data_IF_523886109783
#
_entry.id   IF_523886109783
#
_cell.length_a   1.000
_cell.length_b   1.000
_cell.length_c   1.000
_cell.angle_alpha   90.00
_cell.angle_beta   90.00
_cell.angle_gamma   90.00
#
_symmetry.space_group_name_H-M   'P 1'
#
loop_
_entity.id
_entity.type
_entity.pdbx_description
1 polymer ?
#
# COMPACT_ATOMS: atom_id res chain seq x y z
N UNK A 1 20.31 -16.72 -18.28
CA UNK A 1 20.91 -15.78 -17.39
C UNK A 1 21.07 -15.36 -15.97
N UNK A 2 22.46 -14.93 -15.52
CA UNK A 2 22.96 -14.76 -14.17
C UNK A 2 22.37 -14.16 -13.55
N UNK A 3 21.64 -13.82 -12.34
CA UNK A 3 21.02 -13.10 -11.67
C UNK A 3 21.52 -13.45 -9.99
N UNK A 4 22.08 -12.05 -9.66
CA UNK A 4 22.50 -12.13 -8.17
C UNK A 4 21.12 -11.14 -7.74
N UNK A 5 20.68 -11.85 -6.64
CA UNK A 5 19.21 -11.35 -5.32
C UNK A 5 19.92 -10.09 -5.06
N UNK A 6 19.52 -9.26 -5.16
CA UNK A 6 19.89 -7.42 -4.19
C UNK A 6 19.63 -7.71 -2.44
N UNK A 7 17.99 -8.56 -2.39
CA UNK A 7 17.77 -8.40 -0.81
C UNK A 7 16.57 -9.98 -0.85
N UNK A 8 16.43 -10.74 0.16
CA UNK A 8 15.77 -11.48 0.52
C UNK A 8 14.35 -11.48 0.28
N UNK A 9 14.16 -12.56 -0.70
CA UNK A 9 12.49 -12.46 -1.06
C UNK A 9 12.07 -13.37 -2.06
N UNK A 10 10.92 -12.96 -2.55
CA UNK A 10 10.35 -13.50 -3.68
C UNK A 10 10.10 -13.09 -5.06
N UNK A 11 11.16 -13.79 -6.02
CA UNK A 11 11.36 -13.19 -7.31
C UNK A 11 10.28 -13.87 -8.50
N UNK A 12 9.89 -13.60 -9.17
CA UNK A 12 9.23 -13.90 -10.56
C UNK A 12 10.72 -13.76 -12.03
N UNK A 13 10.95 -15.10 -12.07
CA UNK A 13 11.36 -15.53 -13.34
C UNK A 13 10.02 -15.08 -14.45
N UNK A 14 9.77 -14.29 -15.43
CA UNK A 14 9.07 -14.69 -16.36
C UNK A 14 9.60 -14.87 -17.80
N UNK A 15 9.45 -15.69 -18.54
CA UNK A 15 9.49 -15.58 -19.91
C UNK A 15 8.24 -15.33 -20.81
N UNK A 16 8.24 -14.36 -22.06
CA UNK A 16 7.32 -14.35 -23.27
C UNK A 16 7.85 -14.57 -24.48
N UNK A 17 7.83 -15.62 -25.25
CA UNK A 17 7.92 -15.86 -26.34
C UNK A 17 7.32 -15.36 -27.47
N UNK A 18 8.11 -14.61 -28.18
CA UNK A 18 8.09 -13.23 -29.09
C UNK A 18 7.28 -14.16 -30.34
N UNK A 19 8.03 -15.33 -30.82
CA UNK A 19 6.78 -16.17 -32.17
C UNK A 19 6.61 -17.50 -31.37
N UNK A 20 5.87 -17.94 -32.41
CA UNK A 20 5.49 -19.45 -32.19
C UNK A 20 6.46 -20.71 -31.87
N UNK A 21 7.03 -20.73 -30.39
CA UNK A 21 7.77 -21.45 -30.25
C UNK A 21 7.30 -22.14 -28.52
N UNK A 22 7.75 -23.33 -28.12
CA UNK A 22 7.81 -24.11 -26.83
C UNK A 22 8.63 -24.06 -26.22
N UNK A 23 8.90 -23.24 -25.26
CA UNK A 23 10.46 -23.38 -24.35
C UNK A 23 9.79 -23.74 -22.80
N UNK A 24 10.62 -23.97 -22.45
CA UNK A 24 10.83 -24.83 -21.21
C UNK A 24 12.04 -23.56 -19.84
N UNK A 25 11.99 -23.18 -19.05
CA UNK A 25 12.45 -22.99 -17.86
C UNK A 25 13.29 -23.30 -16.58
N UNK A 26 13.96 -23.53 -16.30
CA UNK A 26 15.55 -23.72 -15.30
C UNK A 26 15.76 -22.95 -14.60
N UNK A 27 15.77 -23.00 -12.81
CA UNK A 27 16.07 -21.53 -12.55
C UNK A 27 17.46 -22.72 -11.62
N UNK A 28 18.59 -22.23 -11.23
CA UNK A 28 19.36 -23.30 -10.17
C UNK A 28 20.18 -21.80 -9.52
N UNK A 29 20.49 -22.37 -8.51
CA UNK A 29 21.43 -21.97 -7.69
C UNK A 29 23.39 -21.88 -7.65
N UNK A 30 23.81 -20.89 -7.70
CA UNK A 30 24.91 -20.83 -8.60
C UNK A 30 26.05 -22.15 -7.90
N UNK A 31 25.94 -22.67 -6.39
CA UNK A 31 26.35 -23.84 -6.05
C UNK A 31 26.05 -25.09 -7.25
N UNK A 32 24.97 -25.09 -7.59
CA UNK A 32 24.19 -26.25 -8.38
C UNK A 32 24.13 -25.88 -9.93
N UNK A 33 24.78 -25.41 -10.42
CA UNK A 33 24.87 -24.58 -11.99
C UNK A 33 26.07 -25.28 -12.73
N UNK A 34 26.02 -26.62 -13.24
CA UNK A 34 27.01 -26.96 -13.76
C UNK A 34 26.87 -27.73 -15.22
N UNK A 35 27.09 -27.80 -16.21
CA UNK A 35 26.71 -28.29 -17.50
C UNK A 35 26.30 -29.54 -17.59
N UNK A 36 26.54 -30.24 -16.50
CA UNK A 36 26.24 -31.72 -16.59
C UNK A 36 25.02 -31.34 -15.53
N UNK A 37 24.13 -30.93 -14.65
CA UNK A 37 23.28 -30.72 -14.29
C UNK A 37 22.36 -30.04 -15.46
N UNK A 38 22.61 -29.23 -16.16
CA UNK A 38 21.59 -28.63 -17.33
C UNK A 38 21.12 -30.10 -18.15
N UNK A 39 22.21 -31.00 -18.64
CA UNK A 39 22.12 -31.80 -19.67
C UNK A 39 20.84 -32.64 -19.16
N UNK A 40 21.00 -33.43 -17.58
CA UNK A 40 20.47 -34.46 -16.61
C UNK A 40 19.05 -33.97 -16.47
N UNK A 41 19.18 -32.77 -16.34
CA UNK A 41 17.65 -32.07 -16.66
C UNK A 41 16.88 -31.83 -17.74
N UNK A 42 17.48 -31.47 -18.61
CA UNK A 42 16.84 -31.57 -19.76
C UNK A 42 16.48 -33.29 -19.75
N UNK A 43 17.31 -34.15 -20.14
CA UNK A 43 16.75 -35.52 -20.24
C UNK A 43 15.66 -36.04 -18.96
N UNK A 44 15.91 -35.78 -17.79
CA UNK A 44 15.09 -35.91 -16.83
C UNK A 44 13.53 -35.47 -17.25
N UNK A 45 13.54 -34.25 -17.69
CA UNK A 45 12.73 -33.84 -17.81
C UNK A 45 11.88 -34.71 -19.69
N UNK A 46 12.64 -34.42 -20.33
CA UNK A 46 12.38 -34.90 -21.67
C UNK A 46 11.84 -36.58 -21.46
N UNK A 47 12.13 -37.15 -20.47
CA UNK A 47 11.98 -38.72 -20.11
C UNK A 47 10.75 -38.89 -19.65
N UNK A 48 10.57 -37.85 -18.59
CA UNK A 48 9.17 -37.36 -17.81
C UNK A 48 7.90 -37.18 -18.83
N UNK A 49 7.80 -36.33 -19.56
CA UNK A 49 6.74 -35.70 -20.17
C UNK A 49 6.49 -37.20 -21.10
N UNK A 50 7.17 -38.10 -21.42
CA UNK A 50 6.84 -39.41 -22.37
C UNK A 50 5.89 -39.98 -20.99
N UNK A 51 5.40 -39.53 -19.71
CA UNK A 51 5.21 -40.71 -18.72
C UNK A 51 4.14 -39.54 -18.25
N UNK A 52 2.50 -39.36 -19.07
CA UNK A 52 1.78 -38.52 -18.54
C UNK A 52 1.10 -38.33 -17.24
N UNK A 53 1.97 -37.93 -16.09
CA UNK A 53 1.32 -37.68 -14.90
C UNK A 53 2.44 -37.71 -13.73
N UNK A 54 3.86 -37.85 -14.06
CA UNK A 54 4.54 -37.53 -12.63
C UNK A 54 5.26 -36.48 -12.47
N UNK A 55 4.65 -36.28 -10.80
CA UNK A 55 5.43 -34.99 -10.24
C UNK A 55 6.92 -34.68 -10.84
N UNK A 56 7.51 -34.28 -11.60
CA UNK A 56 9.06 -34.03 -11.77
C UNK A 56 9.53 -34.10 -10.63
N UNK A 57 10.75 -34.57 -10.02
CA UNK A 57 11.11 -34.67 -8.52
C UNK A 57 12.65 -33.05 -8.62
N UNK A 58 12.05 -32.43 -7.57
CA UNK A 58 12.48 -31.01 -7.11
C UNK A 58 14.25 -31.62 -6.45
N UNK A 59 14.96 -31.66 -7.12
CA UNK A 59 16.42 -31.65 -6.70
C UNK A 59 16.19 -30.39 -5.87
N UNK A 60 17.28 -30.56 -4.94
CA UNK A 60 17.06 -29.36 -3.68
C UNK A 60 18.34 -28.42 -4.19
N UNK A 61 17.58 -27.21 -4.77
CA UNK A 61 18.10 -26.21 -4.90
C UNK A 61 17.92 -25.73 -6.54
N UNK A 62 17.21 -26.15 -6.88
CA UNK A 62 16.43 -26.02 -8.21
C UNK A 62 14.87 -25.56 -8.38
N UNK A 63 14.58 -25.42 -9.46
CA UNK A 63 13.19 -24.91 -10.30
C UNK A 63 13.07 -24.82 -10.96
N UNK A 64 11.95 -25.80 -11.53
CA UNK A 64 11.86 -26.05 -12.83
C UNK A 64 10.24 -25.75 -13.83
N UNK A 65 10.06 -24.98 -14.66
CA UNK A 65 8.84 -25.01 -15.24
C UNK A 65 8.69 -25.17 -16.78
N UNK A 66 7.68 -25.63 -16.90
CA UNK A 66 6.91 -25.81 -18.66
C UNK A 66 5.96 -24.37 -18.91
N UNK A 67 5.37 -24.26 -19.81
CA UNK A 67 4.50 -23.38 -20.29
C UNK A 67 3.56 -22.99 -19.36
N UNK A 68 3.57 -23.33 -18.70
CA UNK A 68 2.24 -23.32 -17.57
C UNK A 68 2.01 -21.58 -17.49
N UNK A 69 3.03 -21.18 -17.02
CA UNK A 69 2.60 -19.44 -16.37
C UNK A 69 3.35 -18.49 -17.34
N UNK A 70 3.98 -18.24 -17.97
CA UNK A 70 4.50 -17.30 -18.79
C UNK A 70 3.48 -17.00 -19.97
N UNK A 71 3.64 -16.43 -20.94
CA UNK A 71 3.20 -15.66 -21.88
C UNK A 71 3.24 -16.60 -23.60
N UNK A 72 2.47 -17.03 -24.37
CA UNK A 72 2.89 -17.79 -25.60
C UNK A 72 3.63 -18.97 -25.43
N UNK A 73 2.97 -19.75 -24.29
CA UNK A 73 3.54 -21.04 -24.19
C UNK A 73 5.33 -20.78 -23.58
N UNK A 74 5.66 -19.98 -22.17
CA UNK A 74 6.45 -19.88 -22.10
C UNK A 74 6.63 -19.93 -20.50
N UNK A 75 7.78 -20.30 -20.37
CA UNK A 75 8.13 -20.54 -18.44
C UNK A 75 7.85 -19.40 -17.61
N UNK A 76 7.57 -19.42 -16.34
CA UNK A 76 7.64 -18.53 -15.30
C UNK A 76 7.87 -18.98 -13.94
N UNK A 77 8.92 -19.08 -13.80
CA UNK A 77 9.19 -19.23 -11.83
C UNK A 77 9.11 -18.44 -10.78
N UNK A 78 8.57 -18.93 -9.96
CA UNK A 78 8.74 -18.00 -8.60
C UNK A 78 9.56 -18.59 -7.57
N UNK A 79 10.31 -17.89 -6.92
CA UNK A 79 11.41 -18.74 -6.31
C UNK A 79 11.33 -17.57 -5.33
N UNK A 80 11.71 -17.97 -3.70
CA UNK A 80 12.17 -17.56 -2.52
C UNK A 80 13.71 -17.36 -2.84
N UNK A 81 14.21 -16.27 -3.10
CA UNK A 81 15.90 -16.00 -3.00
C UNK A 81 16.60 -15.30 -1.52
N UNK A 82 17.40 -15.85 -1.42
CA UNK A 82 18.14 -15.52 -0.40
C UNK A 82 19.65 -13.80 -1.39
N UNK A 83 19.41 -13.17 0.06
CA UNK A 83 20.16 -11.65 -0.21
C UNK A 83 21.85 -12.38 -1.05
N UNK A 84 22.12 -11.41 -1.93
CA UNK A 84 23.41 -11.76 -2.30
C UNK A 84 23.90 -13.12 -2.94
N UNK A 85 22.88 -14.45 -3.24
CA UNK A 85 23.11 -15.54 -3.85
C UNK A 85 22.77 -15.24 -5.53
N UNK A 86 23.68 -16.09 -6.25
CA UNK A 86 23.70 -15.89 -7.56
C UNK A 86 22.52 -16.90 -8.02
N UNK A 87 21.78 -16.35 -8.89
CA UNK A 87 20.94 -17.87 -9.81
C UNK A 87 21.04 -17.36 -10.84
N UNK A 88 20.92 -18.94 -11.68
CA UNK A 88 20.71 -18.84 -13.22
C UNK A 88 19.86 -18.97 -13.85
N UNK A 89 18.99 -18.55 -14.29
CA UNK A 89 17.54 -18.81 -14.90
C UNK A 89 17.94 -19.32 -16.81
N UNK A 90 17.31 -20.19 -17.08
CA UNK A 90 18.25 -20.97 -17.95
C UNK A 90 16.36 -21.26 -19.14
N UNK A 91 16.89 -20.67 -20.05
CA UNK A 91 15.38 -21.53 -21.19
C UNK A 91 15.97 -21.87 -22.01
N UNK A 92 15.44 -23.13 -22.04
CA UNK A 92 15.20 -23.73 -23.46
C UNK A 92 14.01 -23.52 -24.12
N UNK A 93 14.42 -24.55 -25.38
CA UNK A 93 13.02 -24.96 -26.62
C UNK A 93 12.75 -26.51 -25.99
N UNK A 94 11.42 -26.52 -26.08
CA UNK A 94 10.74 -27.74 -25.87
C UNK A 94 10.85 -29.02 -26.83
N UNK A 95 11.84 -28.29 -28.44
CA UNK A 95 11.86 -29.20 -29.04
C UNK A 95 13.32 -28.73 -29.98
N UNK A 96 13.04 -28.99 -30.99
CA UNK A 96 14.47 -28.83 -31.91
C UNK A 96 13.70 -27.36 -32.44
N UNK A 97 12.79 -26.65 -32.21
CA UNK A 97 12.17 -25.02 -32.75
C UNK A 97 13.31 -24.04 -32.15
N UNK A 98 13.47 -23.36 -33.03
CA UNK A 98 14.12 -21.95 -32.52
C UNK A 98 13.34 -20.59 -32.45
N UNK A 99 13.44 -20.07 -31.71
CA UNK A 99 12.19 -19.21 -31.52
C UNK A 99 13.30 -17.72 -30.67
N UNK A 100 12.61 -16.21 -30.48
CA UNK A 100 13.02 -15.47 -29.55
C UNK A 100 12.01 -15.25 -28.44
N UNK A 101 12.42 -14.75 -27.57
CA UNK A 101 11.79 -14.58 -25.96
C UNK A 101 12.22 -13.52 -25.41
N UNK A 102 11.63 -13.14 -24.42
CA UNK A 102 11.99 -11.91 -23.60
C UNK A 102 12.11 -12.34 -22.21
N UNK A 103 13.25 -12.01 -21.43
CA UNK A 103 12.67 -12.44 -20.10
C UNK A 103 12.59 -11.46 -18.93
N UNK A 104 11.99 -11.43 -17.83
CA UNK A 104 11.83 -10.04 -17.38
C UNK A 104 11.88 -10.74 -15.81
N UNK A 105 12.74 -10.30 -14.83
CA UNK A 105 12.64 -10.51 -13.68
C UNK A 105 12.21 -9.46 -12.78
N UNK A 106 11.46 -9.77 -11.59
CA UNK A 106 10.95 -8.92 -10.88
C UNK A 106 10.58 -9.63 -9.90
N UNK A 107 10.32 -8.87 -8.82
CA UNK A 107 10.20 -8.64 -7.17
C UNK A 107 8.32 -8.91 -7.77
N UNK A 108 8.05 -10.01 -6.47
CA UNK A 108 6.84 -10.54 -6.25
C UNK A 108 6.07 -9.44 -5.21
N UNK A 109 6.81 -8.36 -4.90
CA UNK A 109 6.16 -7.61 -3.94
C UNK A 109 5.71 -7.87 -2.68
N UNK A 110 5.57 -8.93 -2.15
CA UNK A 110 4.77 -9.59 -1.07
C UNK A 110 5.16 -8.87 0.09
N UNK A 111 5.84 -8.07 0.44
CA UNK A 111 6.34 -7.36 1.62
C UNK A 111 6.24 -6.10 1.35
N UNK A 112 5.38 -5.51 2.17
CA UNK A 112 5.49 -4.36 1.55
C UNK A 112 5.21 -2.96 2.95
N UNK A 113 5.67 -1.62 3.34
CA UNK A 113 5.33 -0.69 4.19
C UNK A 113 4.55 0.64 3.48
N UNK A 114 4.01 1.26 4.49
CA UNK A 114 3.99 2.55 3.61
C UNK A 114 5.36 3.98 4.25
N UNK A 115 5.30 4.69 3.07
CA UNK A 115 5.87 5.66 3.31
C UNK A 115 5.66 6.58 2.66
N UNK A 116 6.11 7.46 3.59
CA UNK A 116 5.68 9.08 3.35
C UNK A 116 4.19 9.47 4.00
N UNK A 117 3.56 8.57 4.88
CA UNK A 117 2.36 8.97 5.09
C UNK A 117 2.44 10.19 6.07
N UNK A 118 1.44 11.35 5.91
CA UNK A 118 1.30 12.29 6.48
C UNK A 118 -0.66 12.42 7.37
N UNK A 119 -0.37 12.78 8.31
CA UNK A 119 -2.02 12.93 8.87
C UNK A 119 -2.19 14.63 8.42
N UNK A 120 -3.83 14.64 7.66
CA UNK A 120 -4.52 15.71 7.86
C UNK A 120 -4.98 16.58 8.95
N UNK A 121 -5.12 18.02 8.95
CA UNK A 121 -5.94 18.18 10.00
C UNK A 121 -6.63 19.53 9.25
N UNK A 122 -7.50 20.38 9.87
CA UNK A 122 -8.34 21.15 9.02
C UNK A 122 -7.56 22.31 9.14
N UNK A 123 -6.17 22.73 8.68
CA UNK A 123 -5.43 23.66 7.97
C UNK A 123 -4.96 22.88 6.84
N UNK A 124 -4.34 21.79 7.29
CA UNK A 124 -3.06 21.34 6.14
C UNK A 124 -3.50 20.15 5.42
N UNK A 125 -3.57 19.50 4.15
CA UNK A 125 -4.08 18.73 4.03
C UNK A 125 -2.54 17.42 4.14
N UNK A 126 -3.19 15.86 3.68
CA UNK A 126 -2.68 14.88 4.05
C UNK A 126 -1.84 14.24 2.76
N UNK A 127 -1.41 13.35 3.36
CA UNK A 127 -0.76 12.18 2.60
C UNK A 127 -0.93 10.81 2.93
N UNK A 128 -1.86 9.95 1.93
CA UNK A 128 -1.72 8.40 2.40
C UNK A 128 -0.16 7.72 2.67
N UNK A 129 0.35 8.38 1.64
CA UNK A 129 1.75 7.38 2.00
C UNK A 129 1.58 6.67 0.77
N UNK A 130 3.09 6.17 0.22
CA UNK A 130 3.06 5.04 -0.58
C UNK A 130 3.18 3.67 -0.35
N UNK A 131 2.67 2.64 -1.11
CA UNK A 131 3.64 1.08 -0.51
C UNK A 131 4.72 0.95 -1.14
N UNK A 132 5.75 0.92 -0.59
CA UNK A 132 6.69 0.51 -1.37
C UNK A 132 7.02 -1.25 -0.33
N UNK A 133 7.55 -2.03 -1.34
CA UNK A 133 7.89 -3.25 -1.45
C UNK A 133 8.98 -3.02 -0.46
N UNK A 134 9.42 -4.19 0.63
CA UNK A 134 10.70 -4.38 1.42
C UNK A 134 11.59 -4.81 0.68
N UNK A 135 11.46 -5.47 -0.34
CA UNK A 135 12.73 -6.25 -1.20
C UNK A 135 13.45 -5.52 -2.09
N UNK A 136 12.15 -4.80 -2.78
CA UNK A 136 13.37 -4.15 -3.85
C UNK A 136 13.53 -2.55 -4.04
N UNK A 137 12.15 -1.80 -2.94
CA UNK A 137 12.54 -0.47 -2.93
C UNK A 137 11.17 0.44 -3.70
N UNK A 138 10.65 -0.56 -4.93
CA UNK A 138 10.09 0.12 -5.72
C UNK A 138 8.81 0.05 -5.17
N UNK A 139 8.26 1.72 -5.57
CA UNK A 139 6.90 2.02 -5.29
C UNK A 139 5.59 1.42 -5.86
N UNK A 140 4.65 0.00 -5.09
CA UNK A 140 3.87 -0.50 -6.09
C UNK A 140 2.75 -0.15 -6.15
N UNK A 141 2.60 0.99 -5.14
CA UNK A 141 0.94 2.18 -5.42
C UNK A 141 1.28 3.61 -4.87
N UNK A 142 0.82 3.98 -5.36
CA UNK A 142 1.12 5.45 -4.78
C UNK A 142 -0.13 5.99 -4.05
N UNK A 143 0.20 6.34 -2.96
CA UNK A 143 -0.74 7.33 -1.93
C UNK A 143 -1.17 8.31 -2.46
N UNK A 144 -2.66 8.66 -1.66
CA UNK A 144 -3.16 10.17 -1.98
C UNK A 144 -2.92 11.12 -1.59
N UNK A 145 -3.42 12.25 -1.54
CA UNK A 145 -3.57 13.20 -1.06
C UNK A 145 -4.64 13.74 -0.28
N UNK A 146 -4.92 14.23 1.21
CA UNK A 146 -5.98 14.10 1.31
C UNK A 146 -6.36 15.52 1.82
N UNK A 147 -7.23 16.28 1.67
CA UNK A 147 -7.63 17.41 1.65
C UNK A 147 -7.59 17.73 3.24
N UNK A 148 -7.59 19.05 3.63
CA UNK A 148 -7.83 19.24 4.71
C UNK A 148 -9.22 18.59 5.35
N UNK A 149 -9.35 18.74 6.99
CA UNK A 149 -10.66 18.44 7.69
C UNK A 149 -11.31 19.54 7.70
N UNK A 150 -12.52 19.13 8.26
CA UNK A 150 -13.57 19.96 8.46
C UNK A 150 -13.13 20.77 10.37
N UNK A 151 -13.16 22.08 10.17
CA UNK A 151 -12.77 22.77 11.68
C UNK A 151 -14.11 22.00 12.78
N UNK A 152 -13.49 21.63 13.26
CA UNK A 152 -14.44 21.19 15.05
C UNK A 152 -14.83 22.05 15.85
N UNK A 153 -15.94 22.72 15.59
CA UNK A 153 -16.53 23.96 16.45
C UNK A 153 -16.81 23.99 17.93
N UNK A 154 -16.46 24.68 18.51
CA UNK A 154 -16.59 25.16 19.96
C UNK A 154 -17.07 26.62 20.28
N UNK A 155 -17.42 26.94 21.21
CA UNK A 155 -18.12 27.91 21.56
C UNK A 155 -17.84 28.69 22.88
N UNK A 156 -16.91 29.75 23.59
CA UNK A 156 -16.08 30.07 24.08
C UNK A 156 -16.70 31.65 24.36
N UNK A 157 -16.40 31.86 25.50
CA UNK A 157 -17.00 33.22 25.96
C UNK A 157 -17.92 33.68 26.12
N UNK A 158 -18.95 32.69 26.73
CA UNK A 158 -20.29 32.54 26.87
C UNK A 158 -20.73 33.37 27.98
N UNK A 159 -21.44 34.52 27.43
CA UNK A 159 -22.33 35.25 29.09
C UNK A 159 -23.38 35.10 29.11
N UNK A 160 -24.40 34.87 30.04
CA UNK A 160 -25.34 35.07 30.06
C UNK A 160 -25.74 36.52 30.41
N UNK A 161 -26.96 36.80 29.71
CA UNK A 161 -27.49 38.46 30.40
C UNK A 161 -28.22 38.47 30.97
N UNK A 162 -28.36 39.82 32.17
CA UNK A 162 -29.08 39.63 33.22
C UNK A 162 -30.13 41.25 33.12
N UNK A 163 -30.45 41.40 34.24
CA UNK A 163 -31.32 42.85 34.19
C UNK A 163 -30.55 43.81 34.10
N UNK A 164 -29.30 43.85 34.34
CA UNK A 164 -28.17 44.79 34.61
C UNK A 164 -27.62 44.88 33.50
N UNK A 165 -26.79 43.77 32.80
CA UNK A 165 -25.82 43.50 31.97
C UNK A 165 -26.36 42.69 30.89
N UNK A 166 -25.70 42.83 29.41
CA UNK A 166 -25.63 42.17 27.95
C UNK A 166 -25.50 41.19 27.91
N UNK A 167 -25.98 40.06 27.81
CA UNK A 167 -25.47 38.71 27.31
C UNK A 167 -23.86 38.61 26.07
N UNK A 168 -23.86 37.76 26.12
CA UNK A 168 -22.63 37.36 24.52
C UNK A 168 -22.96 35.94 23.68
N UNK A 169 -23.63 35.47 22.79
CA UNK A 169 -23.43 34.44 22.65
C UNK A 169 -22.14 33.06 22.73
N UNK A 170 -21.50 34.22 22.75
CA UNK A 170 -19.68 33.59 22.67
C UNK A 170 -18.86 33.26 20.85
N UNK A 171 -17.83 33.60 21.46
CA UNK A 171 -17.32 33.09 19.95
C UNK A 171 -16.82 32.23 19.31
N UNK A 172 -17.32 31.58 18.88
CA UNK A 172 -16.95 29.55 18.00
C UNK A 172 -15.42 29.88 17.80
N UNK A 173 -14.68 28.95 17.97
CA UNK A 173 -13.68 28.68 17.70
C UNK A 173 -13.08 26.95 17.12
N UNK A 174 -12.49 26.68 16.31
CA UNK A 174 -11.82 25.77 16.15
C UNK A 174 -11.15 24.72 17.44
N UNK A 175 -11.78 23.54 17.81
CA UNK A 175 -11.47 23.05 19.13
C UNK A 175 -9.88 22.47 18.69
N UNK A 176 -9.61 22.55 17.41
CA UNK A 176 -8.18 21.72 16.85
C UNK A 176 -6.85 23.12 16.43
N UNK A 177 -7.50 23.64 15.80
CA UNK A 177 -6.47 25.02 15.60
C UNK A 177 -6.71 25.92 15.61
N UNK A 178 -8.23 25.88 16.98
CA UNK A 178 -8.00 27.72 17.52
C UNK A 178 -7.98 29.03 16.95
N UNK A 179 -8.54 28.91 15.41
CA UNK A 179 -9.03 29.77 14.65
C UNK A 179 -10.34 29.73 14.80
N UNK A 180 -10.58 31.39 15.20
CA UNK A 180 -11.81 31.83 14.98
C UNK A 180 -12.59 31.75 14.27
N UNK A 181 -13.56 31.17 13.91
CA UNK A 181 -15.00 30.60 12.87
C UNK A 181 -15.87 31.19 12.82
N UNK A 182 -16.41 32.15 14.15
CA UNK A 182 -17.47 33.11 13.66
C UNK A 182 -17.51 34.00 15.33
N UNK A 183 -17.87 35.16 15.05
CA UNK A 183 -17.68 35.97 15.83
C UNK A 183 -19.49 35.69 17.11
N UNK A 184 -19.36 35.58 17.85
CA UNK A 184 -20.77 35.75 18.87
C UNK A 184 -21.18 37.36 18.49
N UNK A 185 -22.84 37.46 19.34
CA UNK A 185 -23.62 37.84 19.16
C UNK A 185 -24.28 38.57 20.71
N UNK A 186 -24.16 39.96 20.73
CA UNK A 186 -24.58 40.63 21.88
C UNK A 186 -26.56 40.15 21.95
N UNK A 187 -26.38 39.80 23.18
CA UNK A 187 -27.42 39.69 23.60
C UNK A 187 -28.00 40.76 24.61
N UNK A 188 -29.24 41.20 24.40
CA UNK A 188 -30.04 42.62 25.43
C UNK A 188 -30.10 42.04 26.40
N UNK A 189 -30.58 42.95 27.41
CA UNK A 189 -30.36 42.71 28.86
C UNK A 189 -31.93 42.10 29.19
N UNK A 190 -31.89 41.56 30.03
CA UNK A 190 -33.32 40.66 30.55
C UNK A 190 -34.50 41.89 31.16
N UNK A 191 -35.53 41.99 30.54
CA UNK A 191 -36.13 42.82 31.12
C UNK A 191 -37.12 42.49 32.66
N UNK A 192 -37.49 43.28 32.78
CA UNK A 192 -37.37 43.17 34.70
C UNK A 192 -38.96 42.25 34.28
N UNK A 193 -39.07 41.57 34.82
CA UNK A 193 -40.42 40.55 35.16
C UNK A 193 -41.17 40.80 36.93
N UNK A 194 -42.13 40.86 36.91
CA UNK A 194 -42.46 41.10 38.31
C UNK A 194 -43.72 39.99 38.84
N UNK A 195 -43.40 39.65 39.83
CA UNK A 195 -44.28 38.49 40.51
C UNK A 195 -44.02 39.37 41.87
N UNK A 196 -45.41 39.84 42.98
CA UNK A 196 -45.33 40.18 43.63
C UNK A 196 -44.17 41.55 44.01
N UNK A 197 -44.55 42.42 43.24
CA UNK A 197 -43.71 43.64 42.97
C UNK A 197 -42.10 42.76 43.17
N UNK A 198 -41.73 41.61 43.10
CA UNK A 198 -40.23 41.37 43.07
C UNK A 198 -40.06 41.02 41.78
N UNK A 199 -38.71 41.10 41.31
CA UNK A 199 -38.43 40.84 39.47
C UNK A 199 -37.89 39.17 39.99
N UNK A 200 -38.35 38.09 39.00
CA UNK A 200 -38.01 37.20 39.16
C UNK A 200 -36.18 36.81 38.69
N UNK A 201 -35.67 37.62 38.19
CA UNK A 201 -34.47 37.88 37.33
C UNK A 201 -33.30 38.21 38.39
N UNK A 202 -34.01 39.39 38.82
CA UNK A 202 -32.81 39.79 39.54
C UNK A 202 -33.03 40.15 41.07
N UNK A 203 -34.34 39.91 41.32
CA UNK A 203 -34.62 40.49 42.91
C UNK A 203 -34.85 41.91 43.26
N UNK A 204 -34.84 42.99 41.89
CA UNK A 204 -35.63 44.45 42.56
C UNK A 204 -36.90 44.48 42.55
N UNK A 205 -37.25 44.72 43.52
CA UNK A 205 -38.61 45.84 44.25
C UNK A 205 -38.90 46.68 43.32
N UNK A 206 -40.01 46.79 42.66
CA UNK A 206 -41.27 48.15 42.13
C UNK A 206 -41.76 48.53 42.86
N UNK A 207 -41.33 49.89 43.02
CA UNK A 207 -41.33 50.40 44.11
C UNK A 207 -43.05 52.11 43.16
N UNK A 208 -43.67 51.09 42.00
CA UNK A 208 -44.76 52.05 41.27
C UNK A 208 -45.71 51.75 42.16
#
# INVERSE_FOLDING_TARGET
IQFKAPENGKYKFYCENIKNWDSYGYLFIEENFNDQIIIDGIEKFNAKKADSGAEIPTLSGYWQCDDEHGKNSAPAITAELEKDKTYYFVVGPYSTATGEFRITITCAHEKTHIEGRTFSNCIVGGYTGDIVCDTCGKVVEQGQTLEPGEHQEAVLDVKDATCYVTGYTGDTYCSVCNIKLAEGTVTPKLEHEYEDNVCKNCGRINNA
#
